data_IF_134177025067
#
_entry.id   IF_134177025067
#
_cell.length_a   1.000
_cell.length_b   1.000
_cell.length_c   1.000
_cell.angle_alpha   90.00
_cell.angle_beta   90.00
_cell.angle_gamma   90.00
#
_symmetry.space_group_name_H-M   'P 1'
#
loop_
_entity.id
_entity.type
_entity.pdbx_description
1 polymer ?
#
# COMPACT_ATOMS: atom_id res chain seq x y z
N UNK A 1 4.79 -42.71 -6.37
CA UNK A 1 3.18 -42.37 -6.55
C UNK A 1 2.66 -42.54 -5.26
N UNK A 2 2.57 -41.91 -4.47
CA UNK A 2 1.19 -41.70 -3.28
C UNK A 2 0.61 -40.19 -3.48
N UNK A 3 -0.22 -40.00 -3.61
CA UNK A 3 -1.43 -38.65 -3.75
C UNK A 3 -0.94 -37.88 -2.63
N UNK A 4 -0.33 -36.45 -2.27
CA UNK A 4 -0.59 -35.85 -1.29
C UNK A 4 -1.51 -35.08 -1.45
N UNK A 5 -2.51 -35.49 -0.66
CA UNK A 5 -3.83 -34.57 -0.22
C UNK A 5 -3.47 -33.21 0.49
N UNK A 6 -4.05 -32.37 -0.78
CA UNK A 6 -3.64 -30.84 0.02
C UNK A 6 -4.33 -30.72 1.31
N UNK A 7 -3.70 -29.90 2.94
CA UNK A 7 -4.17 -29.57 3.56
C UNK A 7 -5.26 -28.42 3.04
N UNK A 8 -6.51 -28.75 3.92
CA UNK A 8 -7.53 -27.68 3.69
C UNK A 8 -6.83 -26.30 4.26
N UNK A 9 -7.23 -25.43 3.77
CA UNK A 9 -7.42 -23.58 4.13
C UNK A 9 -7.50 -23.82 5.42
N UNK A 10 -6.38 -23.64 6.11
CA UNK A 10 -6.79 -22.90 7.62
C UNK A 10 -7.88 -21.73 7.28
N UNK A 11 -9.06 -22.02 8.17
CA UNK A 11 -9.59 -20.88 8.83
C UNK A 11 -8.81 -20.21 10.43
N UNK A 12 -8.24 -18.99 9.81
CA UNK A 12 -7.50 -18.57 10.88
C UNK A 12 -9.11 -18.23 11.97
N UNK A 13 -9.30 -19.66 12.82
CA UNK A 13 -9.92 -19.42 14.09
C UNK A 13 -9.39 -18.80 15.03
N UNK A 14 -10.14 -17.65 15.28
CA UNK A 14 -9.46 -16.86 16.37
C UNK A 14 -9.00 -17.64 17.44
N UNK A 15 -8.96 -18.79 17.94
CA UNK A 15 -9.08 -19.19 19.33
C UNK A 15 -8.21 -20.44 19.37
N UNK A 16 -6.99 -20.46 18.89
CA UNK A 16 -6.10 -21.89 18.41
C UNK A 16 -4.57 -21.48 18.89
N UNK A 17 -4.20 -20.14 19.04
CA UNK A 17 -3.15 -19.87 19.47
C UNK A 17 -3.10 -19.92 20.74
N UNK A 18 -2.45 -20.51 21.80
CA UNK A 18 -2.13 -20.49 23.45
C UNK A 18 -1.59 -18.97 23.24
N UNK A 19 -2.43 -18.23 24.72
CA UNK A 19 -1.81 -17.32 24.92
C UNK A 19 -0.77 -16.70 24.85
N UNK A 20 -1.80 -15.51 23.73
CA UNK A 20 -1.33 -14.00 23.22
C UNK A 20 -2.80 -13.23 24.25
N UNK A 21 -2.30 -11.93 24.69
CA UNK A 21 -3.22 -10.73 25.07
C UNK A 21 -3.59 -10.26 23.60
N UNK A 22 -3.30 -10.42 23.01
CA UNK A 22 -3.46 -9.34 21.53
C UNK A 22 -4.93 -9.50 21.09
N UNK A 23 -5.29 -10.62 21.30
CA UNK A 23 -7.15 -11.26 20.56
C UNK A 23 -7.75 -10.32 21.11
N UNK A 24 -7.60 -10.11 22.74
CA UNK A 24 -8.88 -9.48 23.15
C UNK A 24 -8.73 -7.60 23.38
N UNK A 25 -7.70 -7.78 23.20
CA UNK A 25 -7.01 -6.31 22.90
C UNK A 25 -7.37 -5.53 21.25
N UNK A 26 -7.62 -6.27 20.54
CA UNK A 26 -8.03 -6.18 18.98
C UNK A 26 -9.61 -6.33 19.05
N UNK A 27 -9.89 -6.73 19.66
CA UNK A 27 -11.43 -6.69 19.96
C UNK A 27 -11.81 -5.71 20.44
N UNK A 28 -11.33 -5.39 21.61
CA UNK A 28 -11.96 -3.97 22.13
C UNK A 28 -11.59 -2.54 21.78
N UNK A 29 -9.87 -2.69 20.89
CA UNK A 29 -9.99 -2.20 19.91
C UNK A 29 -11.12 -1.63 18.74
N UNK A 30 -11.39 -2.78 18.18
CA UNK A 30 -12.78 -2.80 16.70
C UNK A 30 -13.86 -2.13 17.73
N UNK A 31 -14.19 -2.60 19.02
CA UNK A 31 -15.35 -2.11 19.71
C UNK A 31 -15.04 -0.91 20.03
N UNK A 32 -14.08 -0.28 20.25
CA UNK A 32 -13.66 1.42 20.36
C UNK A 32 -13.60 2.37 19.18
N UNK A 33 -13.42 1.62 17.99
CA UNK A 33 -13.52 1.87 16.48
C UNK A 33 -15.08 2.26 16.19
N UNK A 34 -15.65 0.77 16.61
CA UNK A 34 -17.12 1.23 16.20
C UNK A 34 -18.18 2.16 16.66
N UNK A 35 -17.64 2.94 18.43
CA UNK A 35 -17.99 3.94 19.13
C UNK A 35 -17.37 5.54 18.09
N UNK A 36 -16.61 5.27 17.54
CA UNK A 36 -16.14 6.36 16.78
C UNK A 36 -14.70 7.23 17.86
N UNK A 37 -14.63 6.34 18.15
CA UNK A 37 -12.59 6.90 18.74
C UNK A 37 -11.39 6.52 17.31
N UNK A 38 -11.20 7.43 17.52
CA UNK A 38 -10.03 7.75 16.36
C UNK A 38 -8.75 7.22 16.89
N UNK A 39 -8.61 7.17 18.34
CA UNK A 39 -7.67 6.56 18.57
C UNK A 39 -6.98 5.00 18.74
N UNK A 40 -8.36 4.51 18.51
CA UNK A 40 -8.74 2.87 17.73
C UNK A 40 -7.94 2.29 16.95
N UNK A 41 -7.62 3.63 15.78
CA UNK A 41 -7.17 3.14 14.59
C UNK A 41 -5.88 3.28 14.68
N UNK A 42 -4.98 3.63 15.45
CA UNK A 42 -3.98 3.76 15.96
C UNK A 42 -3.47 2.71 16.54
N UNK A 43 -4.22 1.93 17.48
CA UNK A 43 -4.01 0.67 18.74
C UNK A 43 -4.41 -0.06 17.54
N UNK A 44 -5.20 -0.29 16.53
CA UNK A 44 -4.90 -1.53 15.71
C UNK A 44 -3.99 -1.71 15.07
N UNK A 45 -3.69 -0.56 14.51
CA UNK A 45 -2.45 -0.50 13.77
C UNK A 45 -1.24 -0.82 14.55
N UNK A 46 -1.16 -0.79 15.65
CA UNK A 46 0.27 -0.97 16.27
C UNK A 46 -0.28 -2.81 16.81
N UNK A 47 -1.11 -3.28 16.88
CA UNK A 47 -1.36 -4.54 17.23
C UNK A 47 -1.25 -5.34 15.89
N UNK A 48 -1.86 -5.00 14.97
CA UNK A 48 -1.50 -6.32 13.66
C UNK A 48 -0.09 -5.51 12.59
N UNK A 49 0.53 -4.51 12.84
CA UNK A 49 1.42 -4.14 12.56
C UNK A 49 3.02 -3.99 13.32
N UNK A 50 3.37 -4.97 13.43
CA UNK A 50 4.17 -4.77 14.27
C UNK A 50 5.95 -4.32 13.55
N UNK A 51 6.50 -4.12 14.53
CA UNK A 51 7.74 -2.91 13.49
C UNK A 51 7.86 -2.93 12.13
N UNK A 52 6.89 -2.68 11.48
CA UNK A 52 6.50 -2.52 10.37
C UNK A 52 5.99 -3.54 9.10
N UNK A 53 6.09 -4.93 10.07
CA UNK A 53 5.07 -5.90 9.29
C UNK A 53 3.61 -6.13 9.82
N UNK A 54 3.38 -6.43 8.97
CA UNK A 54 2.06 -7.76 8.94
C UNK A 54 2.34 -8.56 9.78
N UNK A 55 1.26 -8.23 11.17
CA UNK A 55 0.96 -9.87 12.04
C UNK A 55 0.39 -10.77 11.79
N UNK A 56 0.35 -11.80 12.24
CA UNK A 56 -0.81 -12.76 11.87
C UNK A 56 -2.36 -12.55 11.93
N UNK A 57 -2.48 -11.80 12.97
CA UNK A 57 -3.78 -11.20 13.19
C UNK A 57 -4.38 -10.42 11.97
N UNK A 58 -3.58 -9.99 11.12
CA UNK A 58 -3.89 -8.93 10.38
C UNK A 58 -4.74 -8.88 9.30
N UNK A 59 -4.88 -10.01 9.00
CA UNK A 59 -5.86 -10.98 7.88
C UNK A 59 -7.13 -10.73 8.60
N UNK A 60 -7.38 -11.13 10.04
CA UNK A 60 -8.64 -11.57 10.46
C UNK A 60 -9.32 -9.84 10.41
N UNK A 61 -8.97 -9.19 10.88
CA UNK A 61 -9.41 -7.59 10.94
C UNK A 61 -10.03 -7.06 9.77
N UNK A 62 -9.38 -7.50 8.63
CA UNK A 62 -9.62 -6.63 7.26
C UNK A 62 -11.35 -6.92 7.13
N UNK A 63 -12.26 -8.08 7.25
CA UNK A 63 -13.53 -8.05 7.22
C UNK A 63 -14.32 -6.66 8.01
N UNK A 64 -13.84 -7.12 9.34
CA UNK A 64 -14.24 -5.58 10.08
C UNK A 64 -14.39 -4.21 9.63
N UNK A 65 -12.78 -4.11 9.27
CA UNK A 65 -12.52 -2.89 8.76
C UNK A 65 -13.49 -2.22 7.49
N UNK A 66 -13.51 -3.56 6.78
CA UNK A 66 -13.97 -2.87 5.63
C UNK A 66 -15.68 -3.18 5.65
N UNK A 67 -16.35 -3.51 6.36
CA UNK A 67 -17.42 -3.36 7.01
C UNK A 67 -17.51 -1.99 7.58
N UNK A 68 -16.77 -1.41 8.34
CA UNK A 68 -17.39 -0.48 9.28
C UNK A 68 -17.09 1.12 8.13
N UNK A 69 -16.14 0.93 7.37
CA UNK A 69 -15.61 1.47 6.04
C UNK A 69 -17.24 1.57 5.25
N UNK A 70 -17.88 0.79 4.72
CA UNK A 70 -18.90 0.49 4.04
C UNK A 70 -20.73 1.24 5.08
N UNK A 71 -20.35 1.15 6.17
CA UNK A 71 -21.03 2.23 6.37
C UNK A 71 -21.29 3.40 6.17
N UNK A 72 -20.28 4.05 5.66
CA UNK A 72 -20.07 5.58 5.41
C UNK A 72 -20.57 6.68 6.28
N UNK A 73 -20.26 6.53 7.27
CA UNK A 73 -20.89 7.28 8.63
C UNK A 73 -19.84 7.95 9.19
N UNK A 74 -18.02 7.69 9.12
CA UNK A 74 -17.35 7.36 9.72
C UNK A 74 -16.34 8.62 8.96
N UNK A 75 -15.64 9.51 9.78
CA UNK A 75 -14.65 10.58 8.94
C UNK A 75 -13.66 9.46 8.80
N UNK A 76 -13.12 8.74 9.76
CA UNK A 76 -11.95 7.61 9.33
C UNK A 76 -11.84 6.96 8.29
N UNK A 77 -12.96 6.69 7.72
CA UNK A 77 -12.65 5.59 6.07
C UNK A 77 -11.30 5.94 5.44
N UNK A 78 -11.01 6.82 5.32
CA UNK A 78 -9.39 7.09 4.75
C UNK A 78 -8.46 6.42 5.34
N UNK A 79 -8.53 6.87 6.55
CA UNK A 79 -7.43 6.10 7.90
C UNK A 79 -7.58 4.81 8.07
N UNK A 80 -8.62 3.71 7.63
CA UNK A 80 -9.02 2.65 8.27
C UNK A 80 -8.51 1.78 6.75
N UNK A 81 -9.06 2.30 5.19
CA UNK A 81 -8.64 1.48 4.11
C UNK A 81 -6.95 2.10 4.38
N UNK A 82 -6.45 2.96 4.51
CA UNK A 82 -4.73 2.70 4.65
C UNK A 82 -4.38 1.98 5.77
N UNK A 83 -5.02 1.98 6.68
CA UNK A 83 -4.73 0.61 7.48
C UNK A 83 -5.11 -0.73 6.90
N UNK A 84 -5.92 -1.04 6.07
CA UNK A 84 -5.96 -2.36 5.46
C UNK A 84 -5.04 -2.55 4.43
N UNK A 85 -4.82 -1.72 3.81
CA UNK A 85 -3.39 -0.96 2.65
C UNK A 85 -1.98 -1.98 3.15
N UNK A 86 -1.83 -1.00 4.78
CA UNK A 86 -0.59 -1.37 4.89
C UNK A 86 -0.29 -3.19 5.61
N UNK A 87 -1.70 -3.17 5.65
CA UNK A 87 -1.55 -4.92 5.98
C UNK A 87 -1.63 -5.71 5.08
N UNK A 88 -1.83 -5.26 3.82
CA UNK A 88 -1.56 -6.07 2.85
C UNK A 88 -0.28 -5.39 2.25
N UNK A 89 0.83 -5.50 2.93
CA UNK A 89 2.49 -4.68 2.65
C UNK A 89 3.02 -5.32 3.59
N UNK A 90 4.61 -6.32 3.09
CA UNK A 90 5.02 -7.07 3.93
C UNK A 90 6.13 -5.69 4.96
N UNK A 91 6.37 -4.76 4.33
CA UNK A 91 7.37 -4.06 5.05
C UNK A 91 6.68 -2.11 5.20
N UNK A 92 5.67 -2.31 6.02
CA UNK A 92 4.83 -0.73 6.12
C UNK A 92 5.57 0.26 6.34
N UNK A 93 6.69 0.05 7.36
CA UNK A 93 7.06 1.10 8.39
C UNK A 93 8.95 1.54 7.61
N UNK A 94 9.51 -0.11 6.79
CA UNK A 94 10.77 0.84 6.70
C UNK A 94 11.00 1.39 5.33
N UNK A 95 11.72 2.50 4.86
CA UNK A 95 12.45 3.73 4.69
C UNK A 95 12.23 3.12 2.93
N UNK A 96 11.21 3.57 2.28
CA UNK A 96 11.34 2.72 0.72
C UNK A 96 12.37 3.08 -0.20
N UNK A 97 13.56 2.60 0.14
CA UNK A 97 14.16 2.22 -1.06
C UNK A 97 14.06 2.21 -2.26
N UNK A 98 14.74 3.11 -3.20
CA UNK A 98 14.61 2.68 -4.93
C UNK A 98 14.04 1.32 -4.93
N UNK A 99 12.66 1.17 -5.53
CA UNK A 99 12.64 0.15 -6.25
C UNK A 99 11.41 -0.70 -5.06
N UNK A 100 11.15 -0.28 -4.10
CA UNK A 100 10.50 -0.92 -2.76
C UNK A 100 8.75 -0.01 -2.85
N UNK A 101 8.49 1.09 -3.03
CA UNK A 101 7.80 1.59 -3.04
C UNK A 101 6.14 0.51 -3.66
N UNK A 102 6.38 0.05 -4.65
CA UNK A 102 5.25 -0.28 -5.25
C UNK A 102 5.32 -2.16 -4.89
N UNK A 103 6.12 -2.75 -4.17
CA UNK A 103 7.12 -3.60 -3.92
C UNK A 103 6.10 -4.00 -2.12
N UNK A 104 4.85 -5.10 -2.73
CA UNK A 104 3.99 -5.59 -1.63
C UNK A 104 4.50 -6.95 -0.72
N UNK A 105 5.35 -7.37 -1.38
CA UNK A 105 5.92 -8.99 -0.60
C UNK A 105 7.48 -8.80 -0.85
N UNK A 106 8.33 -9.27 0.33
CA UNK A 106 9.96 -9.39 0.21
C UNK A 106 10.20 -10.30 -0.39
N UNK A 107 11.24 -10.38 -1.14
CA UNK A 107 12.18 -11.59 -1.72
C UNK A 107 12.53 -12.60 -0.97
N UNK A 108 12.80 -12.25 0.02
CA UNK A 108 13.36 -13.12 1.31
C UNK A 108 12.10 -13.47 2.64
N UNK A 109 12.41 -15.11 2.56
CA UNK A 109 11.25 -15.22 4.06
C UNK A 109 11.75 -14.30 5.25
N UNK A 110 10.99 -13.91 5.62
CA UNK A 110 11.19 -13.11 7.44
C UNK A 110 10.12 -13.63 8.10
N UNK A 111 10.24 -14.19 9.13
CA UNK A 111 9.49 -14.33 10.35
C UNK A 111 9.12 -13.69 11.50
N UNK A 112 7.64 -13.45 11.66
CA UNK A 112 7.33 -12.50 12.89
C UNK A 112 7.63 -12.94 14.07
N UNK A 113 7.58 -12.02 15.07
CA UNK A 113 8.18 -13.08 16.61
C UNK A 113 7.27 -14.12 16.94
N UNK A 114 5.99 -14.35 16.90
CA UNK A 114 5.83 -16.05 16.46
C UNK A 114 5.90 -17.16 15.40
N UNK A 115 7.16 -16.69 14.98
CA UNK A 115 7.87 -17.69 14.31
C UNK A 115 6.70 -18.37 12.96
N UNK A 116 5.61 -17.31 12.36
CA UNK A 116 5.04 -17.19 11.24
C UNK A 116 5.68 -16.56 9.88
N UNK A 117 5.65 -17.39 8.83
CA UNK A 117 6.16 -16.43 8.05
C UNK A 117 5.64 -15.29 7.48
N UNK A 118 5.84 -13.97 7.88
CA UNK A 118 5.20 -12.66 7.67
C UNK A 118 4.39 -12.45 6.26
N UNK A 119 5.12 -13.10 4.81
CA UNK A 119 4.77 -13.07 3.85
C UNK A 119 3.26 -13.90 3.68
N UNK A 120 3.01 -14.48 4.70
CA UNK A 120 1.85 -15.65 4.38
C UNK A 120 0.79 -14.38 5.20
N UNK A 121 0.73 -14.08 6.23
CA UNK A 121 -0.29 -13.20 6.74
C UNK A 121 -0.80 -11.72 5.56
N UNK A 122 0.39 -11.39 5.22
CA UNK A 122 -0.19 -10.54 3.72
C UNK A 122 -0.63 -10.88 3.13
N UNK A 123 0.33 -12.08 2.34
CA UNK A 123 -0.38 -13.20 1.25
C UNK A 123 -1.99 -13.06 1.50
N UNK A 124 -2.43 -13.62 2.62
CA UNK A 124 -3.79 -13.90 3.49
C UNK A 124 -4.82 -12.20 3.08
N UNK A 125 -4.20 -11.34 3.79
CA UNK A 125 -4.89 -10.11 3.62
C UNK A 125 -5.25 -9.64 1.72
N UNK A 126 -4.11 -10.30 1.16
CA UNK A 126 -4.56 -9.74 0.26
C UNK A 126 -5.48 -10.63 -0.96
N UNK A 127 -5.30 -11.97 -0.18
CA UNK A 127 -6.27 -12.62 -0.92
C UNK A 127 -7.65 -12.57 -0.50
N UNK A 128 -7.98 -11.91 0.83
CA UNK A 128 -8.90 -11.16 1.37
C UNK A 128 -9.37 -10.16 0.30
N UNK A 129 -8.06 -8.92 0.04
CA UNK A 129 -8.88 -8.10 -0.79
C UNK A 129 -9.65 -8.45 -1.97
N UNK A 130 -8.77 -9.54 -2.28
CA UNK A 130 -9.45 -9.77 -4.08
C UNK A 130 -10.97 -10.26 -3.61
N UNK A 131 -10.80 -10.77 -2.97
CA UNK A 131 -12.69 -11.26 -2.66
C UNK A 131 -13.20 -10.34 -2.46
N UNK A 132 -12.95 -8.96 -1.75
CA UNK A 132 -13.76 -7.75 -1.91
C UNK A 132 -13.61 -7.10 -3.21
N UNK A 133 -13.21 -7.31 -4.21
CA UNK A 133 -12.40 -6.35 -5.10
C UNK A 133 -13.51 -5.14 -6.03
N UNK A 134 -14.39 -6.43 -6.00
CA UNK A 134 -15.79 -5.11 -6.69
C UNK A 134 -16.43 -4.09 -5.63
N UNK A 135 -16.13 -4.02 -4.31
CA UNK A 135 -16.62 -3.26 -3.12
C UNK A 135 -15.43 -2.49 -3.02
N UNK A 136 -14.25 -2.83 -3.13
CA UNK A 136 -12.86 -1.89 -3.19
C UNK A 136 -13.22 -1.01 -4.24
N UNK A 137 -13.40 -1.37 -5.25
CA UNK A 137 -13.81 -0.71 -6.58
C UNK A 137 -14.70 0.76 -6.41
N UNK A 138 -15.84 0.27 -5.44
CA UNK A 138 -16.96 1.59 -5.60
C UNK A 138 -16.56 2.20 -4.45
N UNK A 139 -15.26 2.61 -3.86
CA UNK A 139 -14.53 3.36 -2.96
C UNK A 139 -13.62 4.23 -3.98
N UNK A 140 -13.13 4.01 -5.16
CA UNK A 140 -12.72 5.09 -5.89
C UNK A 140 -13.36 6.02 -6.81
N UNK A 141 -14.93 6.07 -6.40
CA UNK A 141 -15.64 6.90 -6.99
C UNK A 141 -16.49 8.09 -5.56
N UNK A 142 -15.50 7.61 -4.27
CA UNK A 142 -16.23 8.47 -3.20
C UNK A 142 -15.67 9.67 -3.11
N UNK A 143 -16.81 10.48 -2.59
CA UNK A 143 -16.75 12.03 -2.57
C UNK A 143 -15.21 12.39 -1.87
N UNK A 144 -14.88 11.35 -0.84
CA UNK A 144 -13.82 12.03 -0.18
C UNK A 144 -12.47 11.83 -0.81
N UNK A 145 -11.53 12.70 -1.22
CA UNK A 145 -9.90 12.52 -2.02
C UNK A 145 -9.36 11.68 -0.95
N UNK A 146 -9.37 11.51 0.30
CA UNK A 146 -8.84 10.75 1.04
C UNK A 146 -9.32 9.48 0.85
N UNK A 147 -10.29 8.47 1.02
CA UNK A 147 -10.73 7.56 0.59
C UNK A 147 -10.80 7.06 -0.41
N UNK A 148 -10.37 8.11 -2.11
CA UNK A 148 -10.49 7.26 -3.13
C UNK A 148 -9.09 6.99 -3.19
N UNK A 149 -8.11 7.89 -2.55
CA UNK A 149 -6.53 7.84 -2.58
C UNK A 149 -6.19 6.27 -1.78
N UNK A 150 -7.07 6.16 -0.44
CA UNK A 150 -6.85 4.76 -0.11
C UNK A 150 -7.46 3.76 -0.91
N UNK A 151 -8.09 3.84 -1.10
CA UNK A 151 -9.11 2.72 -1.85
C UNK A 151 -7.96 2.43 -3.17
N UNK A 152 -7.78 3.20 -3.96
CA UNK A 152 -6.48 3.27 -4.91
C UNK A 152 -5.17 2.32 -4.19
N UNK A 153 -4.78 2.51 -2.94
CA UNK A 153 -4.15 1.63 -2.41
C UNK A 153 -4.37 0.39 -2.35
N UNK A 154 -4.95 -0.01 -1.71
CA UNK A 154 -6.19 -1.08 -1.16
C UNK A 154 -6.05 -2.29 -2.19
N UNK A 155 -6.98 -1.39 -3.22
CA UNK A 155 -7.02 -2.10 -4.93
C UNK A 155 -5.78 -2.98 -5.21
N UNK A 156 -4.65 -1.86 -5.71
CA UNK A 156 -3.70 -2.20 -6.06
C UNK A 156 -2.94 -3.32 -5.48
N UNK A 157 -3.28 -3.89 -4.07
CA UNK A 157 -3.08 -4.68 -3.39
C UNK A 157 -3.22 -5.91 -3.83
N UNK A 158 -4.76 -6.18 -3.93
CA UNK A 158 -5.58 -7.37 -4.17
C UNK A 158 -5.05 -8.51 -4.89
N UNK A 159 -5.29 -9.83 -4.31
CA UNK A 159 -4.66 -10.62 -5.26
C UNK A 159 -6.07 -11.68 -5.80
N UNK A 160 -5.90 -12.83 -6.39
CA UNK A 160 -5.15 -12.50 -7.06
C UNK A 160 -5.49 -11.33 -8.55
N UNK A 161 -4.49 -10.80 -9.34
CA UNK A 161 -4.39 -9.19 -10.20
C UNK A 161 -5.89 -9.49 -10.86
N UNK A 162 -6.98 -8.86 -10.98
CA UNK A 162 -7.90 -8.84 -12.10
C UNK A 162 -7.47 -7.40 -13.05
N UNK A 163 -7.93 -7.34 -14.17
CA UNK A 163 -8.07 -6.96 -15.06
C UNK A 163 -9.48 -5.99 -15.36
N UNK A 164 -10.33 -6.25 -14.50
CA UNK A 164 -11.30 -5.13 -14.04
C UNK A 164 -10.98 -4.10 -13.23
N UNK A 165 -9.92 -4.69 -11.64
CA UNK A 165 -9.41 -3.87 -11.04
C UNK A 165 -8.71 -2.79 -11.87
N UNK A 166 -7.58 -3.13 -13.26
CA UNK A 166 -6.78 -2.10 -14.08
C UNK A 166 -7.81 -1.29 -14.59
N UNK A 167 -8.78 -1.64 -15.42
CA UNK A 167 -10.17 -0.87 -15.76
C UNK A 167 -10.62 0.49 -14.86
N UNK A 168 -10.95 -0.30 -13.86
CA UNK A 168 -11.79 1.00 -13.03
C UNK A 168 -10.62 1.64 -12.72
N UNK A 169 -9.43 1.68 -12.10
CA UNK A 169 -8.44 2.10 -11.92
C UNK A 169 -8.07 3.08 -12.97
N UNK A 170 -7.99 2.74 -13.76
CA UNK A 170 -7.45 3.73 -15.17
C UNK A 170 -9.15 4.46 -15.63
N UNK A 171 -10.01 3.94 -15.59
CA UNK A 171 -11.06 4.75 -15.55
C UNK A 171 -11.66 5.98 -14.72
N UNK A 172 -11.11 5.84 -13.08
CA UNK A 172 -10.87 6.71 -12.51
C UNK A 172 -9.97 7.76 -12.75
N UNK A 173 -8.70 7.46 -13.11
CA UNK A 173 -7.49 8.41 -13.65
C UNK A 173 -7.81 9.60 -14.50
N UNK A 174 -9.06 8.80 -15.64
CA UNK A 174 -9.61 10.14 -16.82
C UNK A 174 -10.23 10.68 -16.22
N UNK A 175 -10.94 10.60 -14.85
CA UNK A 175 -12.10 11.41 -14.73
C UNK A 175 -11.45 12.33 -13.67
N UNK A 176 -10.41 11.77 -12.38
CA UNK A 176 -9.65 12.39 -11.17
C UNK A 176 -9.51 13.49 -11.29
N UNK A 177 -9.91 14.68 -10.72
CA UNK A 177 -9.55 15.92 -10.37
C UNK A 177 -8.14 16.34 -9.62
N UNK A 178 -8.17 15.56 -8.06
CA UNK A 178 -7.38 15.65 -7.28
C UNK A 178 -6.17 15.30 -7.44
N UNK A 179 -5.13 15.84 -7.17
CA UNK A 179 -3.65 15.51 -7.03
C UNK A 179 -3.31 14.57 -6.74
N UNK A 180 -3.95 14.29 -5.48
CA UNK A 180 -2.79 13.37 -4.60
C UNK A 180 -4.11 12.36 -5.19
N UNK A 181 -5.31 12.08 -5.23
CA UNK A 181 -5.87 10.82 -6.18
C UNK A 181 -5.18 10.24 -7.39
N UNK A 182 -4.94 11.52 -8.67
CA UNK A 182 -4.07 11.19 -9.26
C UNK A 182 -2.81 10.45 -9.17
N UNK A 183 -2.25 10.98 -8.25
CA UNK A 183 -1.02 10.18 -8.05
C UNK A 183 -1.01 8.54 -7.97
N UNK A 184 -2.00 8.35 -6.36
CA UNK A 184 -2.21 7.12 -5.70
C UNK A 184 -3.21 6.21 -7.30
N UNK A 185 -3.54 6.65 -8.11
CA UNK A 185 -4.38 5.55 -9.42
C UNK A 185 -3.03 5.33 -10.12
N UNK A 186 -2.02 6.36 -10.52
CA UNK A 186 -1.29 6.03 -11.42
C UNK A 186 -0.20 4.81 -10.90
N UNK A 187 0.17 5.13 -9.49
CA UNK A 187 0.67 4.30 -8.71
C UNK A 187 0.20 3.09 -8.56
N UNK A 188 -1.39 2.93 -8.52
CA UNK A 188 -1.75 1.69 -8.32
C UNK A 188 -1.77 0.68 -9.69
N UNK A 189 -2.22 1.17 -10.89
CA UNK A 189 -2.22 1.26 -12.32
C UNK A 189 -0.67 0.00 -12.55
N UNK A 190 0.60 1.00 -12.15
CA UNK A 190 1.64 0.77 -11.57
C UNK A 190 1.91 -0.75 -11.32
N UNK A 191 1.62 -0.53 -10.02
CA UNK A 191 1.85 -1.86 -8.76
C UNK A 191 1.08 -3.10 -9.57
N UNK A 192 -0.19 -2.85 -10.15
CA UNK A 192 -0.83 -4.00 -10.20
C UNK A 192 -0.02 -4.91 -11.57
N UNK A 193 0.02 -4.09 -12.73
CA UNK A 193 1.13 -4.12 -14.07
C UNK A 193 2.47 -5.01 -13.55
N UNK A 194 3.23 -4.46 -12.33
CA UNK A 194 4.39 -5.22 -11.73
C UNK A 194 4.04 -6.68 -11.41
N UNK A 195 2.33 -6.80 -10.42
CA UNK A 195 2.47 -8.25 -9.52
C UNK A 195 1.57 -8.92 -10.85
N UNK A 196 1.51 -8.62 -12.12
CA UNK A 196 0.94 -8.98 -13.56
C UNK A 196 2.29 -9.73 -13.88
N UNK A 197 3.64 -9.73 -13.57
CA UNK A 197 5.04 -9.84 -14.01
C UNK A 197 4.80 -8.76 -15.40
N UNK A 198 4.55 -7.68 -15.70
CA UNK A 198 4.52 -6.76 -16.62
C UNK A 198 5.06 -5.54 -16.62
N UNK A 199 6.46 -5.69 -15.92
CA UNK A 199 7.09 -4.37 -15.08
C UNK A 199 7.85 -3.78 -16.03
N UNK A 200 8.48 -4.18 -17.29
CA UNK A 200 8.78 -3.82 -18.49
C UNK A 200 7.63 -2.20 -18.95
N UNK A 201 6.25 -3.13 -19.17
CA UNK A 201 5.14 -2.52 -19.89
C UNK A 201 4.52 -1.25 -19.04
N UNK A 202 5.18 -1.38 -17.37
CA UNK A 202 4.41 -0.76 -16.54
C UNK A 202 5.32 0.14 -16.90
N UNK A 203 6.74 0.06 -16.77
CA UNK A 203 7.86 0.98 -17.01
C UNK A 203 7.74 1.93 -18.35
N UNK A 204 7.81 1.70 -19.08
CA UNK A 204 7.20 2.55 -20.50
C UNK A 204 5.93 2.92 -20.33
N UNK A 205 5.05 2.97 -19.63
CA UNK A 205 3.74 3.32 -19.47
C UNK A 205 4.34 4.84 -18.61
N UNK A 206 4.71 4.01 -17.47
CA UNK A 206 4.84 5.70 -16.81
C UNK A 206 6.09 6.66 -17.32
N UNK A 207 6.97 5.88 -18.25
CA UNK A 207 7.83 6.96 -18.87
C UNK A 207 6.79 7.86 -19.80
N UNK A 208 6.25 7.58 -20.33
CA UNK A 208 4.95 8.84 -21.33
C UNK A 208 4.60 9.72 -20.68
N UNK A 209 4.01 9.61 -18.83
CA UNK A 209 3.26 10.29 -18.16
C UNK A 209 4.05 11.32 -18.04
N UNK A 210 5.28 12.12 -17.27
CA UNK A 210 6.03 12.93 -16.79
C UNK A 210 6.38 13.84 -18.15
N UNK A 211 6.87 13.55 -19.14
CA UNK A 211 7.29 14.76 -20.56
C UNK A 211 6.02 15.07 -20.57
N UNK A 212 4.56 14.90 -20.72
CA UNK A 212 4.03 15.86 -21.08
C UNK A 212 3.14 16.94 -20.14
N UNK A 213 3.51 18.55 -20.91
CA UNK A 213 3.78 19.32 -19.79
C UNK A 213 2.10 19.49 -19.75
N UNK A 214 1.24 19.21 -20.94
CA UNK A 214 -0.34 19.12 -20.94
C UNK A 214 -1.39 18.42 -19.83
N UNK A 215 -0.35 17.29 -19.20
CA UNK A 215 -1.11 16.21 -18.34
C UNK A 215 -0.68 16.83 -17.04
N UNK A 216 -2.32 16.61 -16.05
CA UNK A 216 -1.89 17.26 -14.75
C UNK A 216 -1.17 17.04 -14.23
N UNK A 217 -0.67 17.75 -12.74
CA UNK A 217 0.75 17.41 -12.33
C UNK A 217 0.72 16.29 -11.55
N UNK A 218 -0.52 15.81 -10.59
CA UNK A 218 -0.61 14.39 -10.18
C UNK A 218 -0.08 13.27 -11.02
N UNK A 219 -0.70 13.18 -12.21
CA UNK A 219 -0.20 12.18 -13.39
C UNK A 219 1.19 11.95 -13.64
N UNK A 220 1.88 13.37 -13.68
CA UNK A 220 3.16 13.68 -14.31
C UNK A 220 4.12 12.90 -12.96
N UNK A 221 3.86 13.40 -11.73
CA UNK A 221 4.18 13.14 -10.54
C UNK A 221 4.40 11.45 -10.46
N UNK A 222 2.97 11.20 -10.41
CA UNK A 222 2.75 9.59 -9.88
C UNK A 222 3.58 8.68 -11.00
N UNK A 223 3.60 9.01 -12.38
CA UNK A 223 3.88 8.18 -13.40
C UNK A 223 5.86 8.87 -13.37
N UNK A 224 6.23 9.81 -12.91
CA UNK A 224 7.72 9.99 -12.08
C UNK A 224 8.03 8.53 -11.47
N UNK A 225 7.72 8.54 -9.95
CA UNK A 225 7.72 7.92 -9.08
C UNK A 225 7.27 6.30 -9.21
N UNK A 226 6.07 6.17 -10.49
CA UNK A 226 5.99 4.56 -10.95
C UNK A 226 7.59 4.11 -11.57
N UNK A 227 7.59 5.30 -12.57
CA UNK A 227 8.92 4.69 -13.22
C UNK A 227 10.43 4.50 -12.47
N UNK A 228 10.33 5.53 -11.52
CA UNK A 228 11.95 5.44 -10.31
C UNK A 228 11.63 3.94 -9.90
N UNK A 229 10.39 3.78 -9.29
CA UNK A 229 10.28 2.31 -8.58
C UNK A 229 10.40 1.18 -9.65
N UNK A 230 10.01 1.42 -10.59
CA UNK A 230 10.32 -0.28 -11.87
C UNK A 230 11.51 -0.08 -12.48
N UNK A 231 12.23 0.85 -12.15
CA UNK A 231 13.43 1.00 -12.76
C UNK A 231 14.54 0.90 -12.26
N UNK A 232 16.10 0.83 -12.76
CA UNK A 232 17.17 0.84 -12.06
C UNK A 232 18.01 2.04 -12.48
N UNK A 233 17.52 2.15 -13.51
CA UNK A 233 18.13 3.40 -14.81
C UNK A 233 18.48 5.06 -13.77
N UNK A 234 19.31 5.52 -14.38
CA UNK A 234 19.74 6.58 -13.51
C UNK A 234 18.53 7.99 -14.44
N UNK A 235 18.64 8.80 -13.21
CA UNK A 235 17.25 10.12 -13.66
C UNK A 235 17.48 10.44 -14.89
N UNK A 236 16.53 10.62 -16.16
CA UNK A 236 17.00 11.25 -17.17
C UNK A 236 16.96 13.07 -16.84
N UNK A 237 17.71 13.67 -17.33
CA UNK A 237 17.95 14.63 -17.18
C UNK A 237 16.22 15.49 -16.95
N UNK A 238 15.33 15.80 -17.80
CA UNK A 238 13.97 15.90 -18.17
C UNK A 238 13.24 15.70 -16.58
N UNK A 239 13.26 14.59 -16.53
CA UNK A 239 12.95 14.29 -15.54
C UNK A 239 13.77 14.85 -14.20
N UNK A 240 14.79 14.98 -13.91
CA UNK A 240 15.46 15.24 -12.67
C UNK A 240 14.99 17.23 -12.76
N UNK A 241 14.61 18.00 -14.07
CA UNK A 241 14.20 18.94 -14.44
C UNK A 241 13.01 19.26 -13.60
N UNK A 242 12.05 18.44 -13.78
CA UNK A 242 10.55 18.07 -13.32
C UNK A 242 10.84 18.54 -11.96
N UNK A 243 11.10 17.45 -11.28
CA UNK A 243 11.60 17.00 -9.92
C UNK A 243 12.22 18.52 -9.26
N UNK A 244 13.04 19.09 -9.45
CA UNK A 244 13.79 20.37 -9.00
C UNK A 244 12.58 21.38 -9.29
N UNK A 245 11.87 21.34 -10.55
CA UNK A 245 11.05 22.74 -10.77
C UNK A 245 9.30 22.63 -9.78
N UNK A 246 9.27 21.27 -8.80
CA UNK A 246 8.19 21.42 -8.07
C UNK A 246 8.51 22.19 -6.68
N UNK A 247 7.83 23.24 -6.57
CA UNK A 247 8.53 23.68 -4.97
C UNK A 247 7.95 22.75 -3.81
N UNK A 248 9.60 22.54 -2.83
CA UNK A 248 9.85 21.72 -2.32
C UNK A 248 8.44 21.31 -1.19
N UNK A 249 8.30 22.37 -0.42
CA UNK A 249 6.99 22.40 0.25
C UNK A 249 6.02 21.77 0.11
N UNK A 250 5.31 22.14 -1.07
CA UNK A 250 4.36 21.35 -1.90
C UNK A 250 4.55 19.72 -2.07
N UNK A 251 5.59 19.57 -3.16
CA UNK A 251 5.46 18.17 -3.34
C UNK A 251 5.91 17.33 -1.89
N UNK A 252 6.67 17.47 -1.13
CA UNK A 252 6.89 17.12 0.18
C UNK A 252 5.51 16.91 0.96
N UNK A 253 4.48 17.69 1.14
CA UNK A 253 3.33 17.53 1.48
C UNK A 253 2.27 16.70 0.93
N UNK A 254 2.43 16.69 -0.69
CA UNK A 254 1.65 15.74 -1.47
C UNK A 254 2.01 14.60 -1.02
N UNK A 255 3.71 14.28 -1.39
CA UNK A 255 3.79 13.36 -1.05
C UNK A 255 3.57 12.42 0.56
N UNK A 256 3.73 13.03 1.42
CA UNK A 256 3.14 12.73 2.87
C UNK A 256 2.31 12.18 2.84
N UNK A 257 1.42 13.07 2.26
CA UNK A 257 -0.09 12.40 1.32
C UNK A 257 -0.53 10.73 0.53
N UNK A 258 0.18 10.51 0.30
CA UNK A 258 0.41 8.83 -0.30
C UNK A 258 0.55 8.40 0.54
N UNK A 259 -0.95 7.30 -0.14
CA UNK A 259 -0.37 5.82 0.69
C UNK A 259 0.26 4.75 0.96
N UNK A 260 1.44 4.58 -0.12
CA UNK A 260 2.51 4.09 -0.13
C UNK A 260 4.19 5.22 0.60
N UNK A 261 3.81 5.91 0.72
CA UNK A 261 5.07 6.79 1.54
C UNK A 261 5.05 7.08 2.67
N UNK A 262 3.13 7.47 3.14
CA UNK A 262 2.99 8.12 4.42
C UNK A 262 4.55 7.80 5.59
N UNK A 263 4.73 6.92 5.67
CA UNK A 263 5.99 6.09 6.70
C UNK A 263 7.18 6.24 6.20
N UNK A 264 7.74 7.20 4.92
CA UNK A 264 9.30 7.24 4.42
C UNK A 264 9.51 8.46 5.13
N UNK A 265 10.92 8.73 5.34
CA UNK A 265 11.61 9.83 6.07
C UNK A 265 11.05 11.16 5.02
N UNK A 266 11.48 12.30 5.59
CA UNK A 266 11.54 13.78 4.78
C UNK A 266 12.49 13.31 3.82
N UNK A 267 13.60 13.07 4.54
CA UNK A 267 14.92 12.86 3.61
C UNK A 267 15.09 12.15 2.29
N UNK A 268 13.57 10.97 2.17
CA UNK A 268 14.00 9.93 1.20
C UNK A 268 13.57 10.77 -0.13
N UNK A 269 13.09 11.78 -0.44
CA UNK A 269 12.69 12.14 -1.93
C UNK A 269 14.15 12.80 -2.25
N UNK A 270 14.73 13.47 -1.38
CA UNK A 270 15.69 14.21 -1.63
C UNK A 270 17.11 12.98 -2.08
N UNK A 271 17.00 11.88 -1.27
CA UNK A 271 17.83 10.82 -1.98
C UNK A 271 17.10 9.58 -3.02
N UNK A 272 16.29 10.02 -3.80
CA UNK A 272 15.47 9.66 -4.97
C UNK A 272 15.95 10.84 -5.92
N UNK A 273 15.69 12.05 -5.69
CA UNK A 273 16.34 13.30 -6.43
C UNK A 273 17.71 13.11 -6.86
N UNK A 274 18.39 12.53 -5.84
CA UNK A 274 19.80 12.66 -6.26
C UNK A 274 20.47 11.93 -6.93
N UNK A 275 20.04 10.68 -6.83
CA UNK A 275 20.58 9.88 -8.05
C UNK A 275 21.41 8.56 -6.60
N UNK A 276 21.31 8.86 -5.93
CA UNK A 276 22.34 8.11 -4.81
C UNK A 276 21.58 6.97 -4.32
N UNK A 277 21.99 5.75 -4.81
CA UNK A 277 21.64 4.16 -4.15
C UNK A 277 22.10 4.83 -2.50
N UNK A 278 20.54 4.30 -2.30
CA UNK A 278 20.58 4.92 -0.56
C UNK A 278 21.96 4.04 -0.22
N UNK A 279 22.93 4.61 0.87
CA UNK A 279 23.13 4.42 1.96
C UNK A 279 23.06 2.79 2.12
N UNK A 280 23.82 1.72 2.16
CA UNK A 280 23.27 0.22 2.46
C UNK A 280 23.51 0.34 4.13
N UNK A 281 21.91 0.38 4.68
CA UNK A 281 21.63 0.29 6.24
C UNK A 281 22.25 -0.52 6.29
N UNK A 282 23.27 -0.55 7.53
CA UNK A 282 24.14 -1.49 7.93
C UNK A 282 23.01 -1.22 9.03
N UNK A 283 22.09 -2.45 9.29
CA UNK A 283 21.55 -3.20 11.14
C UNK A 283 22.44 -2.48 12.15
N UNK A 284 21.36 -1.93 13.27
CA UNK A 284 22.02 -2.10 14.47
C UNK A 284 23.16 -3.45 14.91
N UNK A 285 24.18 -3.37 15.00
CA UNK A 285 25.32 -4.59 15.23
C UNK A 285 24.01 -4.85 16.60
N UNK A 286 24.31 -6.53 16.20
CA UNK A 286 23.71 -6.91 17.26
C UNK A 286 24.70 -7.04 18.44
N UNK A 287 24.21 -6.31 19.89
CA UNK A 287 24.50 -6.65 21.11
C UNK A 287 24.15 -8.04 21.59
#
# INVERSE_FOLDING_TARGET
MPQNERPGSPDLAWGTTPSSAEPPLIRDALHRLHAGEEAAVHELRRLTCGDGHTRAFGAAVVPALLAFVESGRSPLRGDILQLVGDLACADSARFPRRGHVLRRTEATIIFDGWGDVVNRAVEEVRRTLGRHADRLTAFLEDHDPAVRSAAAYVVAAALPPRSAITGAVRAGLDVEGDTVVQMSLVLAVAQHDLERGRADEAAAWASTLWPELSAPAGVRVGGALAWFDLTTEPAPPALRILLGDLPPPVTVRMLEQLPWIQHASRTWWRDLTAGNHAPSYQGPEPF
#
